data_IF_929689188610
#
_entry.id   IF_929689188610
#
_cell.length_a   1.000
_cell.length_b   1.000
_cell.length_c   1.000
_cell.angle_alpha   90.00
_cell.angle_beta   90.00
_cell.angle_gamma   90.00
#
_symmetry.space_group_name_H-M   'P 1'
#
loop_
_entity.id
_entity.type
_entity.pdbx_description
1 polymer ?
#
# COMPACT_ATOMS: atom_id res chain seq x y z
N UNK A 1 -17.16 13.41 30.03
CA UNK A 1 -15.35 13.51 29.88
C UNK A 1 -15.61 12.86 28.11
N UNK A 2 -14.73 13.53 27.33
CA UNK A 2 -14.28 12.50 25.83
C UNK A 2 -14.10 11.22 26.41
N UNK A 3 -14.31 9.87 25.50
CA UNK A 3 -13.96 9.22 25.53
C UNK A 3 -12.97 9.30 25.53
N UNK A 4 -11.72 7.93 25.61
CA UNK A 4 -10.33 7.72 25.45
C UNK A 4 -9.96 8.13 23.45
N UNK A 5 -11.01 7.08 23.09
CA UNK A 5 -11.02 7.33 21.18
C UNK A 5 -11.35 8.85 20.69
N UNK A 6 -12.16 9.35 21.46
CA UNK A 6 -12.38 10.87 20.75
C UNK A 6 -11.10 11.62 21.71
N UNK A 7 -10.35 11.51 22.08
CA UNK A 7 -9.31 12.49 22.72
C UNK A 7 -8.01 11.83 21.17
N UNK A 8 -8.31 10.58 21.24
CA UNK A 8 -6.83 9.87 20.36
C UNK A 8 -7.29 11.13 18.58
N UNK A 9 -8.57 10.87 18.99
CA UNK A 9 -8.90 11.31 16.89
C UNK A 9 -8.55 13.24 17.01
N UNK A 10 -9.44 13.64 18.31
CA UNK A 10 -8.95 15.28 18.44
C UNK A 10 -7.16 15.13 18.29
N UNK A 11 -6.12 14.51 18.76
CA UNK A 11 -4.89 14.58 18.78
C UNK A 11 -4.55 14.33 17.22
N UNK A 12 -4.84 13.24 16.50
CA UNK A 12 -4.83 13.28 15.38
C UNK A 12 -5.46 14.04 14.31
N UNK A 13 -6.61 14.90 14.38
CA UNK A 13 -6.85 16.13 13.87
C UNK A 13 -6.31 17.51 13.89
N UNK A 14 -5.64 17.48 15.60
CA UNK A 14 -4.59 18.23 14.86
C UNK A 14 -3.22 18.28 14.49
N UNK A 15 -2.77 17.18 14.52
CA UNK A 15 -1.23 16.36 13.95
C UNK A 15 -1.85 16.84 12.59
N UNK A 16 -2.57 16.32 11.75
CA UNK A 16 -3.17 16.58 10.33
C UNK A 16 -3.07 17.89 10.04
N UNK A 17 -3.34 18.69 11.15
CA UNK A 17 -3.43 20.24 10.59
C UNK A 17 -2.33 21.10 10.80
N UNK A 18 -1.24 20.16 11.82
CA UNK A 18 0.06 20.85 11.90
C UNK A 18 1.05 20.28 10.62
N UNK A 19 0.75 19.37 10.24
CA UNK A 19 1.40 18.75 8.88
C UNK A 19 0.95 19.35 7.69
N UNK A 20 -0.21 20.14 7.46
CA UNK A 20 -0.78 20.79 6.79
C UNK A 20 -1.43 20.27 5.76
N UNK A 21 -2.22 19.04 5.93
CA UNK A 21 -3.40 18.22 6.06
C UNK A 21 -4.90 19.12 5.92
N UNK A 22 -5.42 19.69 4.79
CA UNK A 22 -6.43 20.06 4.72
C UNK A 22 -7.68 19.36 4.33
N UNK A 23 -8.74 19.47 5.37
CA UNK A 23 -10.02 18.96 5.14
C UNK A 23 -11.00 19.75 4.73
N UNK A 24 -10.98 19.29 3.41
CA UNK A 24 -12.10 20.94 3.00
C UNK A 24 -13.75 20.54 2.78
N UNK A 25 -14.13 19.47 2.49
CA UNK A 25 -15.40 18.62 2.50
C UNK A 25 -15.71 17.58 3.04
N UNK A 26 -15.03 17.38 3.82
CA UNK A 26 -14.89 15.52 4.93
C UNK A 26 -14.91 16.02 6.55
N UNK A 27 -14.68 15.06 7.57
CA UNK A 27 -14.28 14.95 8.72
C UNK A 27 -14.06 13.33 8.67
N UNK A 28 -13.15 12.91 9.69
CA UNK A 28 -13.14 12.19 9.70
C UNK A 28 -13.86 11.30 11.09
N UNK A 29 -14.42 10.10 11.22
CA UNK A 29 -15.73 9.53 12.15
C UNK A 29 -15.52 7.72 12.32
N UNK A 30 -15.31 7.99 13.54
CA UNK A 30 -15.81 6.42 13.73
C UNK A 30 -17.78 6.16 13.03
N UNK A 31 -17.14 4.84 12.27
CA UNK A 31 -18.23 4.05 11.70
C UNK A 31 -19.34 3.15 12.59
N UNK A 32 -18.92 2.32 12.88
CA UNK A 32 -19.26 1.42 13.50
C UNK A 32 -17.56 0.49 13.80
N UNK A 33 -17.78 -0.86 14.72
CA UNK A 33 -17.12 -1.84 15.06
C UNK A 33 -16.38 -2.75 14.09
N UNK A 34 -17.02 -3.37 12.48
CA UNK A 34 -16.49 -3.70 11.68
C UNK A 34 -15.65 -2.66 10.28
N UNK A 35 -16.15 -1.94 10.33
CA UNK A 35 -15.17 -0.74 9.47
C UNK A 35 -13.96 0.36 10.36
N UNK A 36 -14.24 0.55 11.43
CA UNK A 36 -13.46 1.06 12.46
C UNK A 36 -13.61 2.76 12.27
N UNK A 37 -12.76 3.54 11.92
CA UNK A 37 -12.95 4.61 11.20
C UNK A 37 -12.77 5.21 9.67
N UNK A 38 -14.17 6.43 9.49
CA UNK A 38 -14.10 6.30 7.45
C UNK A 38 -13.96 7.75 7.44
N UNK A 39 -13.80 8.44 6.25
CA UNK A 39 -14.53 9.43 6.00
C UNK A 39 -15.61 10.03 5.55
N UNK A 40 -16.18 10.94 6.31
CA UNK A 40 -17.73 11.61 5.90
C UNK A 40 -17.82 13.24 5.18
N UNK A 41 -18.41 12.91 4.12
CA UNK A 41 -19.55 14.38 3.91
C UNK A 41 -19.35 15.19 4.89
N UNK A 42 -18.81 16.38 4.79
CA UNK A 42 -19.54 17.39 6.03
C UNK A 42 -20.25 18.34 5.61
N UNK A 43 -20.82 18.66 4.28
CA UNK A 43 -21.62 19.65 3.65
C UNK A 43 -22.44 18.58 2.54
N UNK A 44 -23.46 18.81 1.77
CA UNK A 44 -24.20 18.46 0.82
C UNK A 44 -24.00 18.83 -0.41
N UNK A 45 -22.68 19.75 -0.64
CA UNK A 45 -21.95 20.59 -1.33
C UNK A 45 -20.52 20.36 -1.79
N UNK A 46 -20.28 19.05 -1.29
CA UNK A 46 -18.57 18.71 -0.86
C UNK A 46 -18.29 18.34 -2.53
N UNK A 47 -18.62 18.94 -3.40
CA UNK A 47 -17.70 18.64 -5.12
C UNK A 47 -16.33 19.03 -4.79
N UNK A 48 -15.90 18.25 -5.84
CA UNK A 48 -14.34 18.52 -5.91
C UNK A 48 -13.54 17.87 -4.93
N UNK A 49 -12.20 18.73 -4.53
CA UNK A 49 -11.25 18.20 -3.57
C UNK A 49 -12.00 18.56 -2.28
N UNK A 50 -11.65 17.05 -1.62
CA UNK A 50 -12.08 16.70 -0.37
C UNK A 50 -11.54 17.06 0.76
N UNK A 51 -9.98 16.29 0.25
CA UNK A 51 -8.78 16.19 1.47
C UNK A 51 -7.32 16.65 0.47
N UNK A 52 -6.94 17.13 1.24
CA UNK A 52 -5.45 17.31 0.89
C UNK A 52 -4.54 16.91 1.80
N UNK A 53 -3.13 16.29 1.28
CA UNK A 53 -1.81 15.80 2.08
C UNK A 53 -1.11 16.14 1.52
N UNK A 54 0.33 16.83 2.24
CA UNK A 54 1.06 17.13 1.49
C UNK A 54 1.76 15.58 1.39
N UNK A 55 2.85 15.54 -0.04
CA UNK A 55 3.43 13.95 -0.09
C UNK A 55 4.36 13.98 0.64
N UNK A 56 5.60 14.99 1.56
CA UNK A 56 5.99 14.82 2.77
C UNK A 56 6.14 14.42 3.86
N UNK A 57 4.88 14.07 3.90
CA UNK A 57 3.91 13.42 5.22
C UNK A 57 3.54 12.45 4.79
N UNK A 58 3.37 11.68 3.40
CA UNK A 58 3.32 10.17 2.67
C UNK A 58 4.30 9.28 3.58
N UNK A 59 3.95 8.02 4.27
CA UNK A 59 5.13 6.96 4.30
C UNK A 59 5.74 6.71 3.19
N UNK A 60 6.20 6.61 2.59
CA UNK A 60 6.90 5.81 1.41
C UNK A 60 8.55 5.52 1.57
N UNK A 61 9.09 4.67 0.48
CA UNK A 61 10.51 4.68 0.82
C UNK A 61 11.26 5.17 1.12
N UNK A 62 11.18 6.32 0.15
CA UNK A 62 12.00 7.21 -0.27
C UNK A 62 11.96 8.36 0.74
N UNK A 63 10.46 8.72 1.07
CA UNK A 63 10.56 9.30 2.69
C UNK A 63 11.68 8.55 4.21
N UNK A 64 11.32 7.29 4.34
CA UNK A 64 12.11 6.52 5.15
C UNK A 64 13.10 6.72 4.93
N UNK A 65 14.08 6.72 3.91
CA UNK A 65 15.60 6.93 3.22
C UNK A 65 15.43 8.01 3.52
N UNK A 66 14.77 8.89 3.33
CA UNK A 66 15.33 10.74 3.70
C UNK A 66 15.23 10.90 5.38
N UNK A 67 14.86 10.27 6.11
CA UNK A 67 14.33 10.11 7.81
C UNK A 67 16.23 10.62 8.39
N UNK A 68 16.28 11.96 8.71
CA UNK A 68 17.35 12.41 9.15
C UNK A 68 18.40 11.09 10.37
N UNK A 69 17.88 10.46 10.92
CA UNK A 69 18.58 9.36 12.14
C UNK A 69 18.44 8.04 11.53
N UNK A 70 17.29 7.38 10.78
CA UNK A 70 17.00 6.04 10.48
C UNK A 70 17.45 6.03 8.74
N UNK A 71 17.48 7.12 8.34
CA UNK A 71 17.53 7.36 6.74
C UNK A 71 19.10 6.24 6.09
N UNK A 72 20.06 7.16 6.56
CA UNK A 72 21.35 6.25 6.62
C UNK A 72 21.95 4.63 6.66
N UNK A 73 20.85 4.46 7.90
CA UNK A 73 21.15 2.85 7.90
C UNK A 73 19.90 2.36 7.44
N UNK A 74 19.11 2.98 6.90
CA UNK A 74 18.02 2.07 6.15
C UNK A 74 18.41 2.39 4.19
N UNK A 75 19.21 2.90 3.77
CA UNK A 75 19.67 3.31 2.49
C UNK A 75 20.76 2.10 2.27
N UNK A 76 21.71 1.91 4.00
CA UNK A 76 23.13 0.85 3.40
C UNK A 76 22.46 -0.48 3.30
N UNK A 77 21.18 -0.53 4.18
CA UNK A 77 20.58 -2.17 3.97
C UNK A 77 19.89 -2.26 2.45
N UNK A 78 19.15 -1.04 2.10
CA UNK A 78 18.80 -1.41 0.53
C UNK A 78 19.67 -1.57 -0.48
N UNK A 79 21.11 -0.59 0.16
CA UNK A 79 22.07 -1.14 -1.08
C UNK A 79 22.50 -2.27 -0.99
N UNK A 80 22.96 -3.22 0.11
CA UNK A 80 23.41 -4.39 0.53
C UNK A 80 21.96 -5.71 0.43
N UNK A 81 21.14 -4.95 -0.11
CA UNK A 81 19.91 -5.88 -0.72
C UNK A 81 19.35 -6.98 0.53
N UNK A 82 19.58 -5.97 1.86
CA UNK A 82 18.85 -6.20 2.91
C UNK A 82 17.15 -6.43 2.81
N UNK A 83 16.91 -5.07 2.13
CA UNK A 83 15.79 -4.47 2.55
C UNK A 83 14.98 -4.42 0.73
N UNK A 84 14.22 -4.59 0.81
CA UNK A 84 13.16 -3.93 -0.64
C UNK A 84 12.28 -2.82 -0.23
N UNK A 85 11.49 -2.02 -0.98
CA UNK A 85 11.05 -1.13 -0.65
C UNK A 85 9.67 -1.43 0.42
N UNK A 86 9.09 -2.60 0.02
CA UNK A 86 8.30 -3.10 0.81
C UNK A 86 8.55 -3.16 2.46
N UNK A 87 9.26 -4.06 2.35
CA UNK A 87 10.44 -4.49 3.97
C UNK A 87 10.25 -3.39 4.80
N UNK A 88 11.16 -2.08 3.81
CA UNK A 88 11.52 -0.95 4.20
C UNK A 88 10.53 -0.39 5.21
N UNK A 89 9.68 -0.08 4.55
CA UNK A 89 7.99 0.56 5.11
C UNK A 89 7.68 -0.15 6.28
N UNK A 90 7.78 -1.77 6.08
CA UNK A 90 7.20 -2.67 7.37
C UNK A 90 8.51 -2.22 8.37
N UNK A 91 9.49 -2.56 7.83
CA UNK A 91 10.14 -2.06 9.01
C UNK A 91 10.18 -0.69 10.51
N UNK A 92 9.89 0.27 9.30
CA UNK A 92 9.96 1.40 9.80
C UNK A 92 8.66 1.84 10.65
N UNK A 93 7.30 1.40 10.20
CA UNK A 93 6.23 1.39 10.60
C UNK A 93 6.73 0.41 12.07
N UNK A 94 7.01 -1.04 11.87
CA UNK A 94 7.72 -1.35 13.39
C UNK A 94 8.23 -0.77 14.44
N UNK A 95 9.75 0.15 13.86
CA UNK A 95 10.20 1.04 14.78
C UNK A 95 9.37 2.19 15.37
N UNK A 96 8.61 2.58 14.47
CA UNK A 96 8.26 4.10 15.25
C UNK A 96 6.55 3.27 16.02
N UNK A 97 6.13 2.10 16.06
CA UNK A 97 5.50 1.52 17.33
C UNK A 97 5.98 1.71 18.22
N UNK A 98 7.53 0.99 18.01
CA UNK A 98 8.15 0.71 19.48
C UNK A 98 8.41 1.94 19.56
N UNK A 99 8.80 2.94 19.03
CA UNK A 99 9.65 4.42 19.25
C UNK A 99 8.73 5.38 20.18
N UNK A 100 9.20 5.32 21.84
CA UNK A 100 8.36 6.64 22.87
C UNK A 100 8.43 7.52 22.04
N UNK A 101 9.48 8.29 21.71
CA UNK A 101 8.97 9.53 20.73
C UNK A 101 8.96 10.08 19.60
N UNK A 102 7.89 9.08 19.11
CA UNK A 102 7.89 9.08 17.61
C UNK A 102 6.83 10.42 17.40
N UNK A 103 7.14 11.18 16.10
CA UNK A 103 6.08 12.24 15.50
C UNK A 103 4.74 12.01 15.21
N UNK A 104 4.97 10.48 14.64
CA UNK A 104 3.66 9.53 13.98
C UNK A 104 3.02 9.30 15.28
N UNK A 105 3.27 9.36 16.42
CA UNK A 105 2.11 8.46 17.26
C UNK A 105 0.82 9.01 17.60
N UNK A 106 0.59 10.18 16.54
CA UNK A 106 -1.06 10.31 16.92
C UNK A 106 -1.69 10.13 15.62
N UNK A 107 -0.97 9.59 14.28
CA UNK A 107 -1.39 8.62 13.43
C UNK A 107 -1.38 7.24 14.10
N UNK A 108 -0.18 7.06 14.06
CA UNK A 108 -0.10 5.29 14.82
C UNK A 108 -1.18 5.12 15.80
N UNK A 109 -1.62 5.54 16.49
CA UNK A 109 -2.48 5.34 17.55
C UNK A 109 -3.88 5.55 17.78
N UNK A 110 -4.44 5.83 15.90
CA UNK A 110 -5.09 5.57 15.39
C UNK A 110 -5.66 4.54 14.56
N UNK A 111 -4.46 3.75 14.66
CA UNK A 111 -4.43 2.43 13.26
C UNK A 111 -4.71 1.46 14.02
N UNK A 112 -5.93 0.50 14.21
CA UNK A 112 -5.86 -0.22 14.66
C UNK A 112 -4.92 -1.58 15.18
N UNK A 113 -5.31 -2.23 16.67
CA UNK A 113 -3.94 -2.77 16.87
C UNK A 113 -4.30 -4.20 16.67
N UNK A 114 -5.31 -4.88 15.92
CA UNK A 114 -5.50 -5.70 15.86
C UNK A 114 -6.54 -6.02 14.34
N UNK A 115 -6.20 -6.96 13.18
CA UNK A 115 -6.97 -6.80 12.00
C UNK A 115 -8.33 -7.86 12.10
N UNK A 116 -8.76 -8.41 11.11
CA UNK A 116 -9.99 -9.25 10.84
C UNK A 116 -8.88 -10.34 9.52
N UNK A 117 -7.72 -10.12 9.50
CA UNK A 117 -7.11 -11.18 8.28
C UNK A 117 -7.16 -12.12 8.87
N UNK A 118 -6.60 -13.37 8.16
CA UNK A 118 -6.91 -14.85 8.83
C UNK A 118 -5.68 -15.02 9.77
N UNK A 119 -4.66 -14.09 9.06
CA UNK A 119 -3.20 -14.38 9.92
C UNK A 119 -3.19 -13.83 11.65
N UNK A 120 -4.17 -12.96 11.85
CA UNK A 120 -4.80 -12.69 13.02
C UNK A 120 -5.74 -13.79 13.81
N UNK A 121 -6.08 -14.67 13.02
CA UNK A 121 -6.85 -15.41 13.64
C UNK A 121 -6.80 -16.36 14.80
N UNK A 122 -7.52 -16.37 16.17
CA UNK A 122 -7.56 -17.32 16.56
C UNK A 122 -7.11 -18.60 16.45
N UNK A 123 -6.46 -20.35 16.95
CA UNK A 123 -6.59 -21.23 16.65
C UNK A 123 -8.15 -21.61 16.05
N UNK A 124 -8.95 -21.57 17.06
CA UNK A 124 -10.54 -21.70 16.84
C UNK A 124 -10.87 -21.32 15.39
N UNK A 125 -10.75 -20.15 15.31
CA UNK A 125 -11.49 -19.14 13.92
C UNK A 125 -10.16 -19.87 12.75
N UNK A 126 -8.82 -19.90 12.74
CA UNK A 126 -8.01 -20.54 11.85
C UNK A 126 -8.79 -21.42 11.21
N UNK A 127 -9.14 -22.72 12.12
CA UNK A 127 -9.87 -23.77 11.93
C UNK A 127 -10.86 -23.89 11.39
N UNK A 128 -11.96 -22.81 10.96
CA UNK A 128 -12.80 -23.09 10.60
C UNK A 128 -12.82 -22.57 8.88
N UNK A 129 -11.16 -21.78 8.64
CA UNK A 129 -11.40 -21.54 7.03
C UNK A 129 -11.09 -23.20 6.53
N UNK A 130 -10.37 -24.20 6.96
CA UNK A 130 -10.05 -25.61 6.44
C UNK A 130 -10.66 -25.83 5.25
N UNK A 131 -10.35 -26.76 4.49
CA UNK A 131 -10.69 -26.84 3.31
C UNK A 131 -10.90 -25.41 2.66
N UNK A 132 -10.30 -24.16 2.54
CA UNK A 132 -10.40 -23.26 1.87
C UNK A 132 -9.19 -23.37 1.11
N UNK A 133 -8.56 -22.40 -0.10
CA UNK A 133 -7.65 -22.05 -0.72
C UNK A 133 -7.01 -20.94 0.91
N UNK A 134 -7.38 -20.34 1.30
CA UNK A 134 -7.00 -19.32 2.07
C UNK A 134 -6.37 -20.16 3.59
N UNK A 135 -6.47 -21.11 3.84
CA UNK A 135 -6.18 -21.78 4.95
C UNK A 135 -4.80 -21.93 4.85
N UNK A 136 -4.78 -22.99 3.43
CA UNK A 136 -3.14 -22.75 2.80
C UNK A 136 -2.18 -21.72 3.10
N UNK A 137 -3.16 -20.66 2.28
CA UNK A 137 -2.25 -19.32 1.75
C UNK A 137 -1.75 -18.90 3.26
N UNK A 138 -2.88 -18.61 4.14
CA UNK A 138 -2.16 -18.09 5.40
C UNK A 138 -1.48 -18.95 6.39
N UNK A 139 -1.38 -20.47 6.04
CA UNK A 139 -0.56 -21.32 6.72
C UNK A 139 1.05 -20.78 6.37
N UNK A 140 1.15 -20.77 5.28
CA UNK A 140 2.19 -20.13 4.67
C UNK A 140 2.38 -19.34 4.93
N UNK A 141 2.12 -18.60 4.75
CA UNK A 141 2.09 -16.80 5.19
C UNK A 141 2.78 -16.60 6.45
N UNK A 142 1.98 -17.26 7.30
CA UNK A 142 2.32 -17.09 8.74
C UNK A 142 4.16 -17.77 8.82
N UNK A 143 4.27 -18.84 8.67
CA UNK A 143 5.14 -19.32 8.57
C UNK A 143 6.83 -18.53 7.83
N UNK A 144 5.95 -17.98 6.45
CA UNK A 144 7.27 -17.64 5.70
C UNK A 144 8.00 -15.95 6.71
N UNK A 145 6.38 -15.36 7.03
CA UNK A 145 6.44 -14.04 8.03
C UNK A 145 7.40 -14.14 9.57
N UNK A 146 7.26 -15.42 10.32
CA UNK A 146 7.97 -15.80 10.99
C UNK A 146 9.17 -15.97 11.09
N UNK A 147 9.47 -16.81 10.17
CA UNK A 147 11.29 -17.14 9.68
C UNK A 147 11.62 -15.54 9.11
N UNK A 148 11.27 -14.96 8.29
CA UNK A 148 11.21 -13.45 7.96
C UNK A 148 11.68 -12.70 9.23
N UNK A 149 11.21 -12.48 10.25
CA UNK A 149 11.41 -11.94 11.60
C UNK A 149 12.16 -12.71 12.10
N UNK A 150 12.06 -13.83 12.48
CA UNK A 150 13.58 -14.34 13.11
C UNK A 150 14.49 -13.66 12.61
N UNK A 151 14.94 -14.36 11.04
CA UNK A 151 16.20 -14.70 10.73
C UNK A 151 16.85 -13.14 10.31
N UNK A 152 15.72 -11.83 10.43
CA UNK A 152 16.01 -10.87 9.57
C UNK A 152 15.73 -9.39 10.38
N UNK A 153 14.26 -8.89 10.63
CA UNK A 153 13.55 -8.00 11.17
C UNK A 153 14.14 -7.77 12.40
N UNK A 154 14.29 -9.03 12.90
CA UNK A 154 14.01 -8.79 14.93
C UNK A 154 15.99 -7.85 14.80
N UNK A 155 17.09 -8.22 13.84
CA UNK A 155 17.81 -8.10 14.14
C UNK A 155 18.00 -6.20 13.53
N UNK A 156 17.56 -6.08 12.69
CA UNK A 156 17.15 -5.02 12.27
C UNK A 156 16.93 -4.02 12.80
N UNK A 157 15.49 -3.94 13.04
CA UNK A 157 14.74 -3.08 14.46
C UNK A 157 15.44 -3.24 15.35
N UNK A 158 16.38 -4.05 15.95
CA UNK A 158 17.24 -4.26 17.40
C UNK A 158 18.40 -2.94 16.90
N UNK A 159 18.87 -3.40 15.83
CA UNK A 159 19.61 -1.99 15.78
C UNK A 159 19.13 -0.83 15.24
N UNK A 160 17.99 -0.08 14.56
CA UNK A 160 17.38 0.88 14.42
C UNK A 160 16.98 1.42 15.73
N UNK A 161 16.28 1.02 16.88
CA UNK A 161 15.96 1.21 18.04
C UNK A 161 17.42 1.64 18.86
N UNK A 162 18.24 0.96 18.54
CA UNK A 162 20.05 1.64 19.31
C UNK A 162 20.48 2.82 18.86
N UNK A 163 19.91 2.90 17.37
CA UNK A 163 20.45 4.15 16.89
C UNK A 163 19.33 5.42 17.85
N UNK A 164 18.32 4.98 17.80
CA UNK A 164 17.27 5.92 18.70
C UNK A 164 17.58 6.28 19.83
N UNK A 165 18.50 5.10 20.55
CA UNK A 165 19.32 5.62 21.80
C UNK A 165 18.13 4.91 22.83
N UNK A 166 17.54 3.93 21.87
CA UNK A 166 16.36 2.86 22.71
C UNK A 166 16.89 1.66 22.53
N UNK A 167 18.10 0.84 23.52
CA UNK A 167 18.48 -0.52 23.50
C UNK A 167 17.74 -1.50 24.51
N UNK A 168 17.03 -0.98 25.26
CA UNK A 168 16.36 -2.13 26.01
C UNK A 168 15.40 -2.61 25.47
N UNK A 169 14.36 -1.75 24.51
CA UNK A 169 13.41 -2.18 23.93
C UNK A 169 13.25 -3.48 23.01
N UNK A 170 12.60 -4.26 22.77
CA UNK A 170 12.86 -5.85 22.20
C UNK A 170 11.49 -6.14 21.54
N UNK A 171 11.57 -5.87 19.88
CA UNK A 171 10.44 -6.36 19.14
C UNK A 171 10.02 -7.68 19.19
N UNK A 172 9.07 -7.65 19.56
CA UNK A 172 7.82 -9.15 19.25
C UNK A 172 7.97 -9.17 17.77
N UNK A 173 7.44 -10.72 17.37
CA UNK A 173 6.74 -10.43 16.00
C UNK A 173 5.40 -10.24 16.00
N UNK A 174 4.66 -9.64 16.95
CA UNK A 174 3.62 -9.14 17.17
C UNK A 174 3.49 -7.79 16.01
N UNK A 175 4.39 -6.51 16.77
CA UNK A 175 4.40 -5.63 16.23
C UNK A 175 5.52 -5.79 14.88
N UNK A 176 5.73 -6.88 14.57
CA UNK A 176 6.05 -6.66 13.10
C UNK A 176 4.89 -7.76 12.08
N UNK A 177 3.92 -8.27 12.56
CA UNK A 177 3.25 -8.71 11.93
C UNK A 177 1.70 -7.61 11.82
N UNK A 178 2.00 -6.61 13.01
CA UNK A 178 0.83 -5.68 12.83
C UNK A 178 1.85 -4.67 12.03
N UNK A 179 2.70 -4.11 11.63
CA UNK A 179 3.42 -2.94 10.79
C UNK A 179 2.85 -3.71 9.24
N UNK A 180 3.14 -4.95 8.65
CA UNK A 180 2.70 -5.93 7.80
C UNK A 180 1.22 -6.13 7.69
N UNK A 181 0.53 -5.84 8.86
CA UNK A 181 -0.98 -5.35 8.32
C UNK A 181 -1.30 -4.37 7.81
N UNK A 182 -0.92 -3.58 8.56
CA UNK A 182 -1.29 -1.78 8.28
C UNK A 182 -0.38 -1.94 6.91
N UNK A 183 0.60 -2.09 6.31
CA UNK A 183 0.92 -1.77 5.11
C UNK A 183 0.05 -2.67 4.21
N UNK A 184 -0.36 -4.19 4.02
CA UNK A 184 -2.10 -4.58 3.14
C UNK A 184 -2.95 -3.49 3.07
N UNK A 185 -3.23 -3.35 3.94
CA UNK A 185 -5.04 -2.92 4.72
C UNK A 185 -4.63 -1.67 4.30
N UNK A 186 -4.20 -0.65 4.22
CA UNK A 186 -3.67 0.96 4.42
C UNK A 186 -3.29 1.22 2.76
N UNK A 187 -1.75 0.99 2.93
CA UNK A 187 -1.24 1.71 1.23
C UNK A 187 -2.17 1.84 0.01
N UNK A 188 -1.32 2.89 -0.51
CA UNK A 188 -2.32 3.07 -1.62
C UNK A 188 -1.20 3.21 -2.51
N UNK A 189 -1.75 3.31 -3.72
CA UNK A 189 -0.64 3.43 -4.81
C UNK A 189 -0.53 4.98 -5.46
N UNK A 190 0.61 5.80 -4.92
CA UNK A 190 0.93 7.03 -4.81
C UNK A 190 1.37 7.15 -6.55
N UNK A 191 0.87 8.21 -7.44
CA UNK A 191 1.51 8.99 -8.75
C UNK A 191 2.41 9.83 -8.42
N UNK A 192 3.49 9.58 -7.80
CA UNK A 192 4.66 10.39 -7.80
C UNK A 192 4.98 10.65 -9.16
N UNK A 193 5.29 12.25 -9.13
CA UNK A 193 6.18 12.79 -10.38
C UNK A 193 7.77 11.63 -10.34
N UNK A 194 8.15 11.41 -11.17
CA UNK A 194 9.62 11.22 -11.24
C UNK A 194 10.83 12.14 -10.81
N UNK A 195 10.53 13.47 -11.18
CA UNK A 195 11.44 14.62 -10.23
C UNK A 195 11.20 14.42 -8.74
N UNK A 196 10.32 13.90 -8.15
CA UNK A 196 10.04 13.67 -6.95
C UNK A 196 10.54 12.98 -6.04
N UNK A 197 10.80 11.61 -7.12
CA UNK A 197 11.35 10.61 -6.26
C UNK A 197 12.89 10.53 -6.44
N UNK A 198 13.46 11.26 -7.89
CA UNK A 198 14.88 10.87 -7.93
C UNK A 198 14.94 12.65 -8.32
N UNK A 199 15.13 13.52 -7.10
CA UNK A 199 15.97 14.69 -7.09
C UNK A 199 16.82 14.84 -8.12
N UNK A 200 17.63 15.77 -9.10
CA UNK A 200 18.11 15.96 -9.86
C UNK A 200 19.41 17.14 -8.44
N UNK A 201 19.88 15.99 -7.83
CA UNK A 201 21.05 16.84 -7.38
C UNK A 201 22.22 17.11 -8.54
N UNK A 202 22.09 18.46 -8.51
CA UNK A 202 23.02 18.91 -9.77
C UNK A 202 24.73 18.58 -9.75
N UNK A 203 24.90 17.50 -9.52
CA UNK A 203 26.46 16.53 -9.75
C UNK A 203 26.34 16.04 -10.77
N UNK A 204 27.05 15.95 -11.77
CA UNK A 204 26.93 15.20 -13.16
C UNK A 204 27.93 13.89 -12.47
N UNK A 205 27.41 12.82 -12.16
CA UNK A 205 27.91 11.52 -12.04
C UNK A 205 27.68 10.91 -12.84
N UNK A 206 28.63 10.80 -14.05
CA UNK A 206 28.72 10.16 -15.40
C UNK A 206 29.23 8.64 -14.34
N UNK A 207 28.49 8.39 -13.39
CA UNK A 207 28.57 6.61 -12.90
C UNK A 207 27.28 5.90 -13.62
N UNK A 208 28.16 4.79 -14.46
CA UNK A 208 27.22 3.35 -14.95
C UNK A 208 25.82 3.11 -14.28
N UNK A 209 24.93 3.76 -13.94
CA UNK A 209 24.19 3.09 -12.99
C UNK A 209 23.01 1.78 -13.78
N UNK A 210 23.82 0.92 -14.50
CA UNK A 210 23.41 -0.47 -14.63
C UNK A 210 22.81 -1.34 -13.68
N UNK A 211 22.56 -0.91 -12.20
CA UNK A 211 21.88 -2.07 -11.58
C UNK A 211 20.56 -1.47 -11.09
N UNK A 212 20.07 -0.49 -11.55
CA UNK A 212 18.39 0.20 -11.46
C UNK A 212 18.05 -0.46 -12.67
N UNK A 213 18.46 -0.33 -13.99
CA UNK A 213 17.92 -0.34 -14.94
C UNK A 213 17.47 -1.94 -15.46
N UNK A 214 17.79 -2.88 -15.08
CA UNK A 214 17.35 -4.55 -15.08
C UNK A 214 16.09 -4.38 -14.20
N UNK A 215 15.33 -4.13 -13.12
CA UNK A 215 14.25 -4.23 -12.28
C UNK A 215 13.38 -4.10 -13.32
N UNK A 216 13.37 -2.50 -14.23
CA UNK A 216 11.95 -2.54 -14.74
C UNK A 216 11.49 -2.59 -15.92
N UNK A 217 12.37 -3.51 -16.55
CA UNK A 217 12.24 -4.31 -18.01
C UNK A 217 10.95 -4.90 -18.17
N UNK A 218 10.47 -5.81 -16.94
CA UNK A 218 9.21 -6.97 -17.16
C UNK A 218 8.07 -6.15 -16.56
N UNK A 219 7.48 -5.37 -16.61
CA UNK A 219 5.72 -4.60 -16.34
C UNK A 219 5.04 -3.97 -16.89
N UNK A 220 6.04 -3.99 -18.47
CA UNK A 220 5.36 -2.92 -19.57
C UNK A 220 5.15 -3.53 -20.74
N UNK A 221 3.89 -4.64 -20.45
CA UNK A 221 3.00 -4.48 -22.44
C UNK A 221 1.35 -4.84 -22.13
N UNK A 222 0.76 -4.23 -22.41
CA UNK A 222 -0.35 -4.04 -23.20
C UNK A 222 -1.47 -3.70 -22.58
N UNK A 223 -2.18 -2.58 -22.97
CA UNK A 223 -3.55 -1.70 -23.86
C UNK A 223 -3.48 -1.73 -24.88
N UNK A 224 -4.26 -2.12 -25.69
CA UNK A 224 -4.46 -1.78 -27.25
C UNK A 224 -4.89 -0.57 -28.16
N UNK A 225 -3.56 -0.05 -28.51
CA UNK A 225 -4.10 0.96 -29.92
C UNK A 225 -4.16 0.49 -30.53
N UNK A 226 -5.35 1.06 -31.79
CA UNK A 226 -5.86 0.59 -32.87
C UNK A 226 -4.67 0.81 -34.22
N UNK A 227 -4.75 0.07 -35.08
CA UNK A 227 -3.89 0.25 -36.28
C UNK A 227 -3.70 1.95 -36.80
N UNK A 228 -2.50 2.15 -37.55
CA UNK A 228 -2.12 2.59 -38.39
C UNK A 228 -0.35 3.10 -38.61
N UNK A 229 0.28 2.29 -39.40
CA UNK A 229 1.33 2.43 -40.04
C UNK A 229 2.74 2.72 -39.58
N UNK A 230 3.59 1.98 -40.66
CA UNK A 230 4.97 2.01 -40.80
C UNK A 230 5.75 3.59 -40.73
N UNK A 231 6.70 3.99 -39.52
CA UNK A 231 7.63 4.61 -40.04
C UNK A 231 9.18 4.74 -39.22
N UNK A 232 10.33 4.21 -39.52
CA UNK A 232 11.57 4.21 -39.36
C UNK A 232 12.40 5.63 -39.00
N UNK A 233 12.67 6.23 -37.57
CA UNK A 233 13.90 6.33 -37.46
C UNK A 233 14.11 7.08 -35.86
N UNK A 234 14.82 6.72 -35.33
CA UNK A 234 15.72 7.76 -34.57
C UNK A 234 15.93 8.94 -33.76
N UNK A 235 15.88 8.61 -32.32
CA UNK A 235 16.38 9.91 -31.82
C UNK A 235 15.71 10.36 -30.49
N UNK A 236 15.66 9.59 -29.22
CA UNK A 236 15.34 10.09 -28.03
C UNK A 236 15.93 11.34 -27.42
N UNK A 237 14.93 12.61 -26.96
CA UNK A 237 15.31 13.83 -27.47
C UNK A 237 15.08 13.77 -25.80
N UNK A 238 16.39 14.09 -25.06
CA UNK A 238 16.46 14.50 -23.25
C UNK A 238 15.42 15.05 -22.85
N UNK A 239 14.70 15.67 -22.80
CA UNK A 239 13.04 16.28 -22.75
C UNK A 239 12.26 15.53 -22.46
N UNK A 240 11.91 14.15 -22.91
CA UNK A 240 10.79 13.38 -22.71
C UNK A 240 10.69 12.74 -21.25
N UNK A 241 11.80 12.45 -20.43
CA UNK A 241 12.34 12.04 -19.15
C UNK A 241 11.62 12.54 -18.12
N UNK A 242 11.06 13.97 -18.33
CA UNK A 242 10.53 14.91 -17.37
C UNK A 242 8.97 15.44 -17.26
N UNK A 243 8.30 14.00 -17.75
CA UNK A 243 7.24 13.87 -17.55
C UNK A 243 6.44 13.24 -16.83
N UNK A 244 7.20 11.80 -16.64
CA UNK A 244 6.70 10.46 -15.94
C UNK A 244 6.64 10.43 -14.79
N UNK A 245 5.02 9.61 -14.60
CA UNK A 245 4.68 9.19 -13.26
C UNK A 245 4.87 7.91 -12.97
N UNK A 246 5.64 8.05 -11.47
CA UNK A 246 6.21 6.62 -10.57
C UNK A 246 4.95 6.41 -10.16
N UNK A 247 4.71 4.73 -10.40
CA UNK A 247 3.59 4.14 -8.63
C UNK A 247 4.30 3.90 -7.76
N UNK A 248 4.18 4.51 -6.68
CA UNK A 248 5.37 4.17 -5.26
C UNK A 248 3.49 3.45 -4.51
N UNK A 249 3.77 2.61 -3.88
CA UNK A 249 3.27 1.78 -2.43
C UNK A 249 3.31 3.30 -1.54
N UNK A 250 2.14 3.25 -0.81
CA UNK A 250 2.91 3.88 0.28
C UNK A 250 1.78 4.46 1.27
N UNK A 251 1.33 5.06 2.64
CA UNK A 251 0.50 5.34 3.66
C UNK A 251 0.24 6.59 3.53
N UNK A 252 -0.54 7.38 3.31
CA UNK A 252 -1.31 8.68 3.14
C UNK A 252 -2.27 9.14 4.55
N UNK A 253 -1.55 9.84 5.32
CA UNK A 253 -2.14 10.12 6.96
C UNK A 253 -3.86 10.80 6.39
N UNK A 254 -4.91 9.94 6.26
CA UNK A 254 -6.01 10.97 5.73
C UNK A 254 -6.72 10.08 5.22
N UNK A 255 -6.18 10.00 4.29
CA UNK A 255 -7.12 9.17 2.77
C UNK A 255 -6.47 8.02 3.17
N UNK A 256 -6.03 7.28 3.60
CA UNK A 256 -5.61 5.38 4.11
C UNK A 256 -6.63 5.32 4.84
N UNK A 257 -7.88 6.18 5.80
CA UNK A 257 -9.25 6.13 6.33
C UNK A 257 -10.42 5.83 5.76
N UNK A 258 -10.04 6.34 4.60
CA UNK A 258 -10.98 5.75 3.27
C UNK A 258 -11.50 4.25 3.50
N UNK A 259 -12.72 3.90 3.63
CA UNK A 259 -13.26 2.76 3.62
C UNK A 259 -13.13 1.92 1.97
N UNK A 260 -13.86 0.76 1.74
CA UNK A 260 -14.16 0.38 0.31
C UNK A 260 -14.98 0.01 0.35
N UNK A 261 -15.72 0.48 -0.97
CA UNK A 261 -17.14 0.35 -1.54
C UNK A 261 -17.12 0.18 -3.07
N UNK A 262 -18.09 -1.12 -3.58
CA UNK A 262 -18.05 -1.23 -5.23
C UNK A 262 -18.83 -0.26 -5.89
N UNK A 263 -19.21 1.16 -5.08
CA UNK A 263 -19.65 2.15 -5.83
C UNK A 263 -19.08 3.28 -5.65
N UNK A 264 -17.49 3.49 -4.86
CA UNK A 264 -16.72 4.49 -4.63
C UNK A 264 -17.01 5.60 -5.13
N UNK A 265 -17.12 6.35 -4.43
CA UNK A 265 -17.61 7.82 -4.66
C UNK A 265 -16.07 9.47 -4.23
N UNK A 266 -14.84 8.31 -4.44
CA UNK A 266 -14.36 9.15 -4.63
C UNK A 266 -12.50 8.33 -4.87
N UNK A 267 -11.89 9.38 -5.85
CA UNK A 267 -10.72 8.92 -6.00
C UNK A 267 -9.39 9.97 -6.16
N UNK A 268 -7.92 9.41 -6.02
CA UNK A 268 -7.14 10.22 -5.45
C UNK A 268 -5.90 10.43 -6.86
N UNK A 269 -5.25 11.87 -6.76
CA UNK A 269 -4.81 12.22 -7.50
C UNK A 269 -3.53 13.14 -6.96
N UNK A 270 -2.01 13.25 -7.93
CA UNK A 270 -1.26 14.31 -7.31
C UNK A 270 -1.06 15.33 -8.03
N UNK A 271 -1.10 16.61 -7.15
CA UNK A 271 -0.86 18.25 -7.87
C UNK A 271 0.62 18.19 -7.37
N UNK A 272 1.16 18.44 -8.58
CA UNK A 272 2.75 18.76 -8.30
C UNK A 272 3.24 20.33 -8.64
N UNK A 273 2.26 21.25 -8.79
CA UNK A 273 2.60 22.76 -9.05
C UNK A 273 1.62 23.24 -7.22
N UNK A 274 0.74 22.35 -7.27
CA UNK A 274 -0.91 23.63 -6.06
C UNK A 274 -1.54 24.05 -7.18
N UNK A 275 -1.63 23.75 -8.69
CA UNK A 275 -2.39 24.52 -9.66
C UNK A 275 -4.41 23.88 -9.45
N UNK A 276 -4.67 22.68 -8.50
CA UNK A 276 -5.72 22.56 -8.59
C UNK A 276 -5.48 22.59 -6.62
N UNK A 277 -4.85 22.33 -6.16
CA UNK A 277 -5.36 21.92 -4.45
C UNK A 277 -4.60 23.30 -3.58
N UNK A 278 -3.63 24.28 -4.80
CA UNK A 278 -2.88 25.10 -3.93
C UNK A 278 -1.50 25.14 -3.34
N UNK A 279 -1.65 23.75 -3.17
CA UNK A 279 -0.38 22.87 -2.08
C UNK A 279 0.38 22.19 -2.75
N UNK A 280 1.35 22.64 -3.69
CA UNK A 280 2.18 22.39 -4.61
C UNK A 280 2.98 20.67 -3.85
N UNK A 281 3.09 19.87 -4.72
CA UNK A 281 3.56 18.11 -4.45
C UNK A 281 2.63 17.92 -2.92
N UNK A 282 1.17 17.63 -3.42
CA UNK A 282 0.11 17.12 -2.75
C UNK A 282 -0.53 16.26 -3.91
N UNK A 283 -0.80 14.86 -2.74
CA UNK A 283 -2.12 14.38 -2.99
C UNK A 283 -2.80 14.44 -2.86
N UNK A 284 -3.96 14.74 -3.36
CA UNK A 284 -5.75 14.69 -2.83
C UNK A 284 -6.85 14.00 -3.73
N UNK A 285 -7.61 14.16 -2.50
CA UNK A 285 -9.24 12.83 -2.75
C UNK A 285 -10.07 13.75 -3.32
N UNK A 286 -10.56 13.40 -4.38
CA UNK A 286 -11.59 14.26 -5.30
C UNK A 286 -12.79 13.05 -5.37
N UNK A 287 -14.14 14.21 -5.19
CA UNK A 287 -15.37 13.30 -5.51
C UNK A 287 -15.82 13.51 -6.37
N UNK A 288 -15.82 11.51 -7.05
CA UNK A 288 -16.13 11.67 -8.48
C UNK A 288 -17.80 11.45 -8.58
N UNK A 289 -18.59 11.72 -7.73
CA UNK A 289 -20.21 12.05 -7.15
C UNK A 289 -20.53 13.24 -7.70
N UNK A 290 -21.82 13.71 -8.88
CA UNK A 290 -22.03 14.50 -9.05
C UNK A 290 -23.33 14.61 -8.68
N UNK A 291 -24.06 13.83 -7.73
CA UNK A 291 -25.06 13.70 -7.37
C UNK A 291 -25.41 14.72 -6.24
N UNK A 292 -26.26 15.06 -5.83
CA UNK A 292 -26.58 15.77 -4.62
C UNK A 292 -26.00 14.63 -3.44
N UNK A 293 -24.88 15.63 -2.87
CA UNK A 293 -24.07 14.91 -1.56
C UNK A 293 -25.29 14.71 -0.30
N UNK A 294 -25.25 13.70 0.11
CA UNK A 294 -26.22 13.62 1.41
C UNK A 294 -24.70 13.81 2.07
N UNK A 295 -25.38 14.89 3.10
CA UNK A 295 -25.02 14.72 4.65
C UNK A 295 -24.52 13.73 5.93
N UNK A 296 -23.23 13.58 5.75
CA UNK A 296 -22.88 12.32 6.53
C UNK A 296 -22.92 11.31 5.92
N UNK A 297 -22.91 11.33 4.50
CA UNK A 297 -22.47 10.30 3.71
C UNK A 297 -21.45 9.67 3.99
N UNK A 298 -20.93 8.43 4.22
CA UNK A 298 -19.07 8.23 4.22
C UNK A 298 -18.68 8.27 2.88
N UNK A 299 -17.43 9.09 2.32
CA UNK A 299 -16.68 9.06 1.25
C UNK A 299 -16.12 7.94 0.98
N UNK A 300 -16.22 6.64 0.48
CA UNK A 300 -15.11 5.50 0.31
C UNK A 300 -15.03 5.85 -1.26
N UNK A 301 -13.40 4.66 -1.23
CA UNK A 301 -12.81 4.30 -2.38
C UNK A 301 -12.84 3.00 -2.96
N UNK A 302 -12.41 2.89 -3.76
CA UNK A 302 -12.41 1.43 -4.26
C UNK A 302 -11.42 0.78 -4.28
N UNK A 303 -10.67 -0.49 -3.61
CA UNK A 303 -9.52 -0.82 -3.12
C UNK A 303 -9.41 -2.07 -4.38
N UNK A 304 -10.07 -1.92 -5.31
CA UNK A 304 -10.06 -2.70 -6.54
C UNK A 304 -11.05 -3.78 -6.66
N UNK A 305 -11.53 -4.05 -7.89
CA UNK A 305 -12.79 -5.35 -8.20
C UNK A 305 -12.46 -6.84 -7.82
N UNK A 306 -12.31 -6.86 -6.31
CA UNK A 306 -12.02 -8.15 -5.36
C UNK A 306 -13.02 -9.28 -4.97
N UNK A 307 -12.67 -10.68 -4.97
CA UNK A 307 -13.37 -11.45 -4.44
C UNK A 307 -13.37 -11.37 -3.19
N UNK A 308 -14.44 -12.35 -2.35
CA UNK A 308 -14.27 -12.07 -1.12
C UNK A 308 -13.13 -13.32 -0.59
N UNK A 309 -12.60 -13.81 -1.44
CA UNK A 309 -10.81 -15.06 -0.41
C UNK A 309 -10.02 -13.84 -0.92
N UNK A 310 -10.00 -12.60 -1.65
CA UNK A 310 -8.86 -11.65 -1.68
C UNK A 310 -8.88 -10.50 -0.77
N UNK A 311 -10.03 -10.14 -0.15
CA UNK A 311 -10.57 -8.95 0.56
C UNK A 311 -10.69 -9.52 2.10
N UNK A 312 -10.58 -10.86 2.35
CA UNK A 312 -10.74 -11.30 3.83
C UNK A 312 -8.97 -11.55 4.18
N UNK A 313 -8.30 -12.05 3.07
CA UNK A 313 -6.84 -12.13 2.99
C UNK A 313 -6.00 -11.08 3.34
N UNK A 314 -6.05 -9.87 2.39
CA UNK A 314 -5.67 -9.07 2.55
C UNK A 314 -6.19 -7.61 3.56
N UNK A 315 -7.35 -7.05 3.64
CA UNK A 315 -8.20 -6.62 4.20
C UNK A 315 -8.51 -7.03 5.01
N UNK A 316 -9.01 -7.97 5.64
CA UNK A 316 -9.47 -8.70 7.08
C UNK A 316 -11.26 -8.44 6.82
N UNK A 317 -12.18 -8.50 5.56
CA UNK A 317 -13.16 -8.07 5.70
C UNK A 317 -13.93 -8.93 4.37
N UNK A 318 -15.14 -9.27 4.38
CA UNK A 318 -15.80 -9.99 3.42
C UNK A 318 -17.31 -9.05 3.04
N UNK A 319 -17.46 -8.47 1.96
CA UNK A 319 -18.64 -7.95 1.66
C UNK A 319 -19.90 -9.01 0.88
N UNK A 320 -21.15 -8.80 1.82
CA UNK A 320 -22.25 -9.93 1.71
C UNK A 320 -22.88 -9.61 0.13
N UNK A 321 -23.23 -10.63 -0.90
CA UNK A 321 -23.73 -10.54 -1.68
C UNK A 321 -22.88 -9.91 -2.96
N UNK A 322 -21.50 -9.77 -2.98
CA UNK A 322 -19.88 -9.37 -3.73
C UNK A 322 -20.23 -9.74 -4.95
N UNK A 323 -20.34 -8.58 -6.65
CA UNK A 323 -20.43 -9.05 -7.35
C UNK A 323 -19.18 -9.26 -8.26
N UNK A 324 -18.20 -9.12 -7.47
CA UNK A 324 -16.87 -9.65 -8.10
C UNK A 324 -16.14 -11.04 -7.34
N UNK A 325 -17.06 -11.69 -6.61
CA UNK A 325 -17.13 -12.49 -5.52
C UNK A 325 -16.48 -14.24 -6.83
N UNK A 326 -14.93 -14.80 -6.48
CA UNK A 326 -14.79 -15.53 -7.35
C UNK A 326 -14.44 -16.85 -6.66
N UNK A 327 -14.06 -18.04 -7.16
CA UNK A 327 -13.79 -19.51 -6.69
C UNK A 327 -12.50 -19.52 -8.01
N UNK A 328 -11.44 -19.88 -6.36
CA UNK A 328 -10.14 -20.36 -7.08
C UNK A 328 -10.26 -22.24 -7.41
N UNK A 329 -10.42 -22.14 -8.51
CA UNK A 329 -10.83 -23.75 -8.76
C UNK A 329 -9.00 -24.35 -8.74
N UNK A 330 -8.82 -25.21 -8.08
CA UNK A 330 -6.80 -25.60 -8.25
C UNK A 330 -7.27 -26.80 -8.98
N UNK A 331 -6.79 -26.75 -10.26
CA UNK A 331 -6.62 -27.71 -11.29
C UNK A 331 -5.35 -28.80 -10.73
N UNK A 332 -4.95 -29.93 -10.67
CA UNK A 332 -3.86 -30.47 -10.40
C UNK A 332 -3.21 -30.49 -12.11
N UNK A 333 -1.73 -30.47 -12.43
CA UNK A 333 -1.36 -30.75 -13.17
C UNK A 333 -1.10 -32.78 -13.43
N UNK A 334 -1.28 -33.19 -12.59
CA UNK A 334 -1.55 -34.53 -12.30
C UNK A 334 -2.97 -34.70 -13.25
N UNK A 335 -3.92 -34.34 -13.42
CA UNK A 335 -5.33 -34.55 -13.69
C UNK A 335 -5.01 -34.42 -15.40
N UNK A 336 -3.87 -33.98 -15.82
CA UNK A 336 -3.85 -33.92 -16.97
C UNK A 336 -2.91 -35.20 -17.84
N UNK A 337 -2.39 -35.97 -16.45
CA UNK A 337 -1.41 -37.20 -17.35
C UNK A 337 -1.88 -38.11 -17.96
N UNK A 338 -3.37 -38.08 -18.07
CA UNK A 338 -4.43 -39.46 -18.28
C UNK A 338 -4.60 -39.09 -19.62
N UNK A 339 -4.95 -37.56 -20.47
CA UNK A 339 -5.00 -37.12 -21.42
C UNK A 339 -4.28 -37.00 -22.63
N UNK A 340 -4.45 -37.49 -24.05
CA UNK A 340 -3.46 -37.49 -24.97
C UNK A 340 -3.01 -36.30 -25.02
N UNK A 341 -1.60 -36.58 -25.38
CA UNK A 341 -0.56 -35.24 -25.57
C UNK A 341 -0.64 -34.47 -23.83
N UNK A 342 -0.41 -35.05 -23.01
CA UNK A 342 -0.32 -35.06 -21.73
C UNK A 342 1.11 -33.49 -21.35
N UNK A 343 2.25 -34.14 -22.03
CA UNK A 343 3.66 -33.86 -21.93
C UNK A 343 3.51 -31.88 -22.64
N UNK A 344 2.96 -32.08 -23.77
CA UNK A 344 3.10 -31.26 -24.65
C UNK A 344 2.52 -29.86 -24.19
N UNK A 345 0.56 -30.90 -23.54
CA UNK A 345 -0.01 -29.67 -23.10
C UNK A 345 0.69 -29.08 -21.68
N UNK A 346 0.78 -29.83 -20.93
CA UNK A 346 1.68 -29.01 -19.89
C UNK A 346 2.78 -28.30 -19.94
N UNK A 347 3.94 -28.75 -20.88
CA UNK A 347 4.89 -27.87 -21.62
C UNK A 347 4.08 -26.37 -22.19
N UNK A 348 3.15 -26.20 -22.90
CA UNK A 348 2.68 -25.20 -22.98
C UNK A 348 2.09 -24.28 -22.30
N UNK A 349 1.53 -25.10 -21.07
CA UNK A 349 1.25 -24.36 -20.04
C UNK A 349 1.82 -23.26 -19.51
N UNK A 350 3.37 -24.35 -18.72
CA UNK A 350 4.48 -24.05 -18.25
C UNK A 350 4.88 -22.50 -19.02
N UNK A 351 5.05 -22.80 -20.25
CA UNK A 351 5.63 -21.94 -21.34
C UNK A 351 4.28 -20.50 -21.35
N UNK A 352 3.20 -20.66 -21.06
CA UNK A 352 2.33 -19.69 -20.83
C UNK A 352 2.66 -19.13 -19.25
N UNK A 353 2.55 -19.76 -18.45
CA UNK A 353 3.01 -19.47 -16.56
C UNK A 353 4.34 -18.92 -16.88
N UNK A 354 5.17 -19.16 -17.75
CA UNK A 354 6.50 -18.63 -17.54
C UNK A 354 6.26 -17.42 -18.46
N UNK A 355 5.54 -16.35 -19.32
CA UNK A 355 4.70 -15.77 -19.98
C UNK A 355 3.77 -15.04 -18.84
N UNK A 356 3.45 -15.55 -18.07
CA UNK A 356 2.68 -15.14 -16.95
C UNK A 356 2.31 -15.50 -15.50
N UNK A 357 3.75 -15.24 -15.29
CA UNK A 357 4.32 -15.57 -13.69
C UNK A 357 3.08 -15.85 -12.65
N UNK A 358 3.03 -16.84 -12.07
CA UNK A 358 2.17 -17.26 -11.12
C UNK A 358 2.50 -16.48 -9.85
N UNK A 359 3.60 -15.45 -9.81
CA UNK A 359 3.89 -14.75 -8.95
C UNK A 359 3.09 -13.30 -8.35
N UNK A 360 1.99 -13.32 -9.53
CA UNK A 360 0.84 -13.22 -9.22
C UNK A 360 -0.17 -13.54 -9.06
N UNK A 361 -0.82 -14.27 -7.57
CA UNK A 361 -1.69 -14.31 -7.45
C UNK A 361 -2.37 -13.23 -6.69
N UNK A 362 -1.10 -12.00 -6.02
CA UNK A 362 -1.85 -10.90 -5.71
C UNK A 362 -1.91 -9.58 -6.10
N UNK A 363 -1.42 -9.14 -7.69
CA UNK A 363 -1.36 -8.45 -8.59
C UNK A 363 -2.49 -7.86 -9.54
N UNK A 364 -3.74 -6.60 -8.78
CA UNK A 364 -4.79 -6.81 -9.96
C UNK A 364 -4.22 -5.56 -10.55
N UNK A 365 -4.67 -5.45 -11.84
CA UNK A 365 -4.46 -4.53 -13.03
C UNK A 365 -4.91 -3.17 -12.68
#
# INVERSE_FOLDING_TARGET
>A
MASEEEAKLELFLQWLQVNGVELRGCKIKYCNSTKGYGLFSSNPTSYGVLLVVPLDLAITPMRVLEDPLLGPACRAMMEEGEVDDRLLMILFLTVERLRKNSSWKPYLDMIPSSFGSPIWFTDDEFEELKGTSVYQATKLQKNSLQAVFEDKVKGLVKTLLTLDGDSESEVAFEDFLWANSVFWTRALNIPLPRSYVFPDNGEEAHHNDKSCEEVLKKSDERRPESNESNGNMSGLDPNTMQGETLWVEGLVPGIDFCNHDLKAAATWEVDKAGSVTGVPLSMYLLSVDQGPSQVEKEIAISYGDKGNEELLYLYGFVIEDNPDDYLMVHYPAEALQNIPFSECKLQLLQAQVAYFPLECIWVSF
#
